data_IF_160129210085
#
_entry.id   IF_160129210085
#
_cell.length_a   1.000
_cell.length_b   1.000
_cell.length_c   1.000
_cell.angle_alpha   90.00
_cell.angle_beta   90.00
_cell.angle_gamma   90.00
#
_symmetry.space_group_name_H-M   'P 1'
#
loop_
_entity.id
_entity.type
_entity.pdbx_description
1 polymer ?
#
# COMPACT_ATOMS: atom_id res chain seq x y z
N UNK A 1 6.29 7.03 -10.44
CA UNK A 1 7.70 6.93 -10.32
C UNK A 1 7.19 5.26 -10.42
N UNK A 2 7.55 4.26 -11.13
CA UNK A 2 7.52 2.56 -11.15
C UNK A 2 8.66 2.14 -11.19
N UNK A 3 9.01 0.80 -10.83
CA UNK A 3 9.80 -0.24 -10.97
C UNK A 3 10.23 -0.46 -12.53
N UNK A 4 11.05 -0.69 -13.01
CA UNK A 4 10.70 -1.55 -14.46
C UNK A 4 10.47 -2.16 -14.36
N UNK A 5 10.32 -3.66 -13.66
CA UNK A 5 9.43 -4.42 -13.88
C UNK A 5 7.72 -4.59 -13.50
N UNK A 6 7.33 -3.15 -13.86
CA UNK A 6 6.18 -3.21 -14.09
C UNK A 6 5.35 -2.24 -15.12
N UNK A 7 4.28 -3.43 -16.02
CA UNK A 7 3.80 -2.37 -16.93
C UNK A 7 2.08 -1.39 -15.90
N UNK A 8 2.08 -0.27 -16.97
CA UNK A 8 1.14 0.49 -16.67
C UNK A 8 -0.07 0.35 -18.11
N UNK A 9 -0.80 0.40 -17.89
CA UNK A 9 -1.78 -0.06 -19.32
C UNK A 9 -3.50 0.57 -18.64
N UNK A 10 -4.08 0.89 -19.65
CA UNK A 10 -5.70 1.18 -19.68
C UNK A 10 -5.96 2.79 -19.96
N UNK A 11 -6.58 3.09 -20.27
CA UNK A 11 -6.91 4.39 -20.82
C UNK A 11 -6.67 5.84 -19.47
N UNK A 12 -6.69 5.15 -18.43
CA UNK A 12 -6.09 6.11 -17.31
C UNK A 12 -5.02 5.72 -16.64
N UNK A 13 -4.02 4.61 -16.87
CA UNK A 13 -3.08 3.98 -16.42
C UNK A 13 -3.16 3.19 -14.93
N UNK A 14 -4.49 2.38 -14.92
CA UNK A 14 -5.18 1.86 -13.42
C UNK A 14 -4.88 0.46 -13.93
N UNK A 15 -4.12 0.22 -14.66
CA UNK A 15 -3.94 -1.15 -14.28
C UNK A 15 -2.40 -1.87 -14.40
N UNK A 16 -2.12 -1.80 -13.12
CA UNK A 16 -0.40 -2.41 -13.03
C UNK A 16 0.16 -3.64 -13.00
N UNK A 17 0.81 -4.54 -13.87
CA UNK A 17 1.06 -5.66 -14.27
C UNK A 17 2.18 -5.71 -13.54
N UNK A 18 3.01 -6.87 -13.18
CA UNK A 18 4.51 -7.45 -12.73
C UNK A 18 4.40 -8.13 -14.41
N UNK A 19 5.60 -7.77 -14.66
CA UNK A 19 6.40 -8.09 -16.19
C UNK A 19 7.80 -9.08 -16.41
N UNK A 20 8.06 -8.92 -15.35
CA UNK A 20 9.83 -9.77 -15.56
C UNK A 20 9.47 -10.98 -15.25
N UNK A 21 10.48 -11.66 -15.66
CA UNK A 21 10.46 -13.23 -15.94
C UNK A 21 11.61 -13.69 -14.36
N UNK A 22 11.94 -12.63 -13.76
CA UNK A 22 12.83 -13.28 -12.19
C UNK A 22 11.28 -12.90 -11.12
N UNK A 23 11.69 -14.04 -10.36
CA UNK A 23 10.64 -14.54 -9.13
C UNK A 23 11.46 -13.81 -7.97
N UNK A 24 10.02 -13.58 -7.20
CA UNK A 24 10.48 -12.81 -6.07
C UNK A 24 10.65 -11.61 -5.53
N UNK A 25 10.76 -10.71 -6.31
CA UNK A 25 11.55 -8.96 -6.51
C UNK A 25 10.27 -8.27 -5.86
N UNK A 26 10.61 -7.27 -4.77
CA UNK A 26 9.09 -6.17 -4.74
C UNK A 26 9.26 -5.40 -6.02
N UNK A 27 8.19 -4.98 -6.60
CA UNK A 27 7.89 -4.24 -7.63
C UNK A 27 6.61 -2.82 -6.82
N UNK A 28 7.28 -1.73 -6.71
CA UNK A 28 6.23 -1.05 -6.21
C UNK A 28 5.96 0.54 -7.82
N UNK A 29 4.85 0.82 -7.49
CA UNK A 29 4.39 2.01 -8.17
C UNK A 29 3.80 2.81 -7.28
N UNK A 30 3.98 4.06 -7.83
CA UNK A 30 3.42 5.15 -6.79
C UNK A 30 2.48 5.58 -8.01
N UNK A 31 1.13 6.48 -7.78
CA UNK A 31 0.55 7.91 -8.60
C UNK A 31 1.83 8.55 -8.91
N UNK A 32 0.87 9.26 -9.88
CA UNK A 32 1.38 10.52 -10.39
C UNK A 32 1.95 11.35 -9.82
N UNK A 33 1.17 12.01 -8.55
CA UNK A 33 0.77 13.08 -7.86
C UNK A 33 0.74 12.78 -6.64
N UNK A 34 0.76 13.99 -5.56
CA UNK A 34 0.99 12.95 -4.28
C UNK A 34 -0.58 13.16 -3.66
N UNK A 35 -0.94 12.61 -2.64
CA UNK A 35 -2.27 13.31 -1.61
C UNK A 35 -2.41 14.48 -1.58
N UNK A 36 -3.37 15.36 -1.43
CA UNK A 36 -3.62 16.77 -1.39
C UNK A 36 -2.83 16.82 -0.06
N UNK A 37 -2.93 18.01 0.66
CA UNK A 37 -2.50 18.34 1.55
C UNK A 37 -3.55 18.90 2.91
N UNK A 38 -4.99 18.82 2.35
CA UNK A 38 -6.20 19.04 3.47
C UNK A 38 -7.37 18.09 2.87
N UNK A 39 -8.29 18.09 4.39
CA UNK A 39 -9.01 17.34 3.52
C UNK A 39 -9.47 15.77 3.76
N UNK A 40 -9.98 14.96 2.83
CA UNK A 40 -9.82 13.33 2.73
C UNK A 40 -9.07 13.06 1.54
N UNK A 41 -8.11 12.20 1.97
CA UNK A 41 -7.91 11.47 0.46
C UNK A 41 -8.28 9.94 0.68
N UNK A 42 -9.11 8.73 -0.71
CA UNK A 42 -9.11 8.17 -0.62
C UNK A 42 -9.05 7.29 -2.09
N UNK A 43 -8.73 6.35 -2.32
CA UNK A 43 -8.81 5.41 -3.51
C UNK A 43 -8.81 4.26 -3.24
N UNK A 44 -8.65 3.37 -4.55
CA UNK A 44 -9.59 2.02 -3.96
C UNK A 44 -8.27 1.11 -4.92
N UNK A 45 -8.04 0.12 -4.89
CA UNK A 45 -7.57 -0.93 -5.73
C UNK A 45 -8.36 -2.25 -5.74
N UNK A 46 -8.23 -2.67 -6.97
CA UNK A 46 -9.32 -4.00 -7.14
C UNK A 46 -7.75 -5.06 -7.44
N UNK A 47 -8.03 -6.08 -6.61
CA UNK A 47 -7.13 -7.11 -7.19
C UNK A 47 -7.70 -8.15 -7.96
N UNK A 48 -6.80 -7.98 -9.64
CA UNK A 48 -7.52 -9.08 -10.57
C UNK A 48 -6.88 -10.21 -10.28
N UNK A 49 -5.57 -10.40 -10.01
CA UNK A 49 -4.85 -11.65 -9.79
C UNK A 49 -3.54 -11.60 -8.37
N UNK A 50 -3.55 -12.64 -7.88
CA UNK A 50 -2.86 -12.30 -6.72
C UNK A 50 -1.93 -14.21 -6.55
N UNK A 51 -0.70 -14.16 -6.95
CA UNK A 51 0.29 -15.68 -6.75
C UNK A 51 0.77 -15.69 -5.57
N UNK A 52 1.37 -14.16 -4.95
CA UNK A 52 2.34 -14.37 -3.54
C UNK A 52 1.54 -13.44 -2.42
N UNK A 53 2.13 -12.13 -2.40
CA UNK A 53 1.20 -11.01 -1.80
C UNK A 53 1.37 -9.75 -2.33
N UNK A 54 0.51 -9.18 -2.30
CA UNK A 54 0.01 -7.70 -2.78
C UNK A 54 -0.45 -6.68 -1.45
N UNK A 55 0.47 -5.41 -1.31
CA UNK A 55 0.73 -4.27 -0.59
C UNK A 55 -0.12 -3.32 -1.31
N UNK A 56 -1.06 -2.99 -0.19
CA UNK A 56 -1.90 -1.56 -0.85
C UNK A 56 -2.05 0.44 0.05
N UNK A 57 -1.24 0.72 -0.27
CA UNK A 57 -0.80 1.62 1.08
C UNK A 57 -0.34 3.31 0.60
N UNK A 58 0.50 4.01 1.34
CA UNK A 58 1.09 4.85 1.04
C UNK A 58 2.84 5.56 1.38
N UNK A 59 3.56 5.85 0.37
CA UNK A 59 4.87 6.19 0.79
C UNK A 59 5.21 7.43 0.17
N UNK A 60 6.42 7.74 0.97
CA UNK A 60 7.17 8.92 -0.11
C UNK A 60 7.63 8.76 -0.57
N UNK A 61 8.00 9.82 -1.62
CA UNK A 61 8.74 9.30 -2.99
C UNK A 61 10.14 8.76 -3.09
N UNK A 62 10.94 9.35 -1.62
CA UNK A 62 12.28 8.58 -1.30
C UNK A 62 12.13 7.04 -1.10
N UNK A 63 11.32 6.68 -0.91
CA UNK A 63 10.91 5.24 -1.08
C UNK A 63 11.58 4.22 -2.29
N UNK A 64 12.83 3.76 -2.47
CA UNK A 64 13.12 3.15 -3.27
C UNK A 64 11.65 1.56 -4.25
N UNK A 65 11.83 1.92 -5.18
CA UNK A 65 10.60 0.91 -6.10
C UNK A 65 11.22 -0.06 -6.37
N UNK A 66 11.69 -0.87 -5.80
CA UNK A 66 12.72 -1.97 -5.28
C UNK A 66 12.46 -2.90 -4.04
N UNK A 67 11.30 -1.57 -3.07
CA UNK A 67 11.47 -2.03 -1.46
C UNK A 67 9.80 -2.24 -1.49
N UNK A 68 9.06 -2.39 -0.27
CA UNK A 68 7.83 -3.12 -0.18
C UNK A 68 7.07 -2.00 0.35
N UNK A 69 6.04 -0.59 0.66
CA UNK A 69 5.52 -0.15 1.02
C UNK A 69 5.04 -0.50 2.34
N UNK A 70 5.08 -0.21 3.54
CA UNK A 70 5.09 -0.53 4.80
C UNK A 70 6.03 -0.76 5.74
N UNK A 71 7.42 -1.15 4.50
CA UNK A 71 8.24 -1.27 5.60
C UNK A 71 9.58 -0.35 5.37
N UNK A 72 9.38 0.30 4.22
CA UNK A 72 10.09 1.88 4.54
C UNK A 72 9.40 2.20 5.10
N UNK A 73 10.84 3.30 6.44
CA UNK A 73 10.38 3.99 7.04
C UNK A 73 9.32 5.31 6.24
N UNK A 74 8.18 5.83 6.79
CA UNK A 74 7.24 6.85 6.92
C UNK A 74 6.56 6.04 5.77
N UNK A 75 6.16 4.74 5.54
CA UNK A 75 6.16 4.18 4.22
C UNK A 75 4.19 3.31 5.39
N UNK A 76 3.17 3.48 4.78
CA UNK A 76 1.67 2.90 5.31
C UNK A 76 1.46 1.81 4.42
N UNK A 77 0.96 0.34 5.01
CA UNK A 77 0.48 -0.72 3.77
C UNK A 77 -0.55 -1.39 4.66
N UNK A 78 -1.70 -1.45 3.71
CA UNK A 78 -2.45 -2.94 4.24
C UNK A 78 -2.02 -4.37 3.02
N UNK A 79 -1.27 -5.02 3.85
CA UNK A 79 -1.50 -6.54 3.03
C UNK A 79 -1.90 -7.49 2.89
N UNK A 80 -2.19 -8.45 1.89
CA UNK A 80 -3.15 -9.68 1.33
C UNK A 80 -3.02 -10.28 2.32
N UNK A 81 -1.94 -10.79 3.69
CA UNK A 81 -2.15 -11.65 4.42
C UNK A 81 -3.18 -10.77 5.87
N UNK A 82 -3.61 -9.69 5.78
CA UNK A 82 -4.28 -9.24 6.70
C UNK A 82 -3.47 -8.58 8.01
N UNK A 83 -2.03 -7.76 7.37
CA UNK A 83 -1.33 -7.22 8.24
C UNK A 83 -1.56 -5.93 8.02
N UNK A 84 -1.29 -5.04 8.39
CA UNK A 84 -1.29 -3.51 8.22
C UNK A 84 0.29 -3.14 9.09
N UNK A 85 0.87 -2.47 7.72
CA UNK A 85 2.39 -2.01 8.07
C UNK A 85 2.70 -0.52 8.48
N UNK A 86 3.89 -0.04 9.03
CA UNK A 86 4.17 1.01 9.08
C UNK A 86 3.39 1.77 10.50
N UNK A 87 2.31 1.16 11.16
CA UNK A 87 2.20 1.49 12.64
C UNK A 87 2.44 1.12 13.60
N UNK A 88 3.24 1.89 14.26
CA UNK A 88 3.06 1.49 15.93
C UNK A 88 2.27 1.71 16.80
N UNK A 89 2.21 0.86 17.08
CA UNK A 89 1.32 0.55 18.67
C UNK A 89 1.45 0.83 19.55
N UNK A 90 1.79 1.47 20.44
CA UNK A 90 1.94 1.17 22.09
C UNK A 90 3.55 1.34 22.49
N UNK A 91 4.27 1.35 23.48
CA UNK A 91 6.03 0.88 23.45
C UNK A 91 6.22 -0.29 22.62
N UNK A 92 6.05 -1.04 21.86
CA UNK A 92 5.97 -2.34 20.91
C UNK A 92 7.35 -1.65 20.49
N UNK A 93 8.52 -0.97 20.54
CA UNK A 93 9.57 -1.48 20.47
C UNK A 93 9.85 -2.89 19.74
N UNK A 94 9.58 -3.19 18.67
CA UNK A 94 10.06 -3.96 18.08
C UNK A 94 11.70 -3.93 18.05
N UNK A 95 12.95 -4.81 18.29
CA UNK A 95 13.58 -4.84 18.00
C UNK A 95 14.53 -4.31 16.82
N UNK A 96 15.79 -4.11 16.85
CA UNK A 96 16.05 -2.86 15.96
C UNK A 96 16.75 -3.60 14.38
N UNK A 97 15.50 -3.00 14.10
CA UNK A 97 15.13 -3.92 12.36
C UNK A 97 13.95 -4.63 12.24
N UNK A 98 12.64 -4.10 12.48
CA UNK A 98 11.40 -4.90 12.41
C UNK A 98 10.37 -3.73 12.15
N UNK A 99 9.92 -3.19 11.19
CA UNK A 99 9.25 -2.14 10.72
C UNK A 99 7.76 -2.81 11.48
N UNK A 100 6.96 -1.56 12.50
CA UNK A 100 5.55 -2.07 12.83
C UNK A 100 4.91 -2.30 12.09
N UNK A 101 4.10 -3.56 12.55
CA UNK A 101 3.01 -4.08 12.19
C UNK A 101 1.63 -4.60 13.22
N UNK A 102 0.93 -4.22 12.40
CA UNK A 102 -0.36 -5.40 13.15
C UNK A 102 -0.90 -6.31 12.44
N UNK A 103 -1.28 -7.40 13.54
CA UNK A 103 -2.08 -8.54 12.09
C UNK A 103 -3.35 -9.18 12.78
N UNK A 104 -4.10 -9.76 12.16
CA UNK A 104 -5.43 -10.27 12.64
C UNK A 104 -6.43 -9.92 11.74
N UNK A 105 -6.20 -8.40 10.79
CA UNK A 105 -7.05 -7.86 9.83
C UNK A 105 -7.40 -9.30 8.93
N UNK A 106 -8.66 -9.17 8.13
CA UNK A 106 -9.19 -10.39 7.34
C UNK A 106 -8.07 -9.95 6.04
N UNK A 107 -7.73 -11.29 5.34
CA UNK A 107 -7.09 -11.14 4.38
C UNK A 107 -7.96 -11.04 2.78
N UNK A 108 -7.23 -10.88 1.92
CA UNK A 108 -7.85 -10.55 0.44
C UNK A 108 -7.03 -11.13 -0.28
N UNK A 109 -7.59 -11.47 -1.50
CA UNK A 109 -7.63 -11.97 -2.47
C UNK A 109 -7.87 -11.64 -4.12
N UNK A 110 -7.74 -12.54 -4.84
CA UNK A 110 -8.54 -11.97 -6.60
C UNK A 110 -10.31 -11.47 -5.96
N UNK A 111 -10.57 -10.60 -6.37
CA UNK A 111 -12.15 -10.02 -6.88
C UNK A 111 -12.26 -9.24 -5.74
N UNK A 112 -11.24 -8.79 -4.55
CA UNK A 112 -11.43 -7.73 -3.66
C UNK A 112 -11.37 -6.60 -3.82
N UNK A 113 -12.01 -5.56 -3.86
CA UNK A 113 -11.24 -4.70 -3.65
C UNK A 113 -10.97 -3.97 -2.48
N UNK A 114 -9.61 -3.18 -2.41
CA UNK A 114 -8.89 -2.54 -1.52
C UNK A 114 -9.09 -1.03 -1.34
N UNK A 115 -9.53 -0.43 -0.39
CA UNK A 115 -9.50 0.96 -0.48
C UNK A 115 -8.68 1.26 0.76
N UNK A 116 -7.60 2.43 0.11
CA UNK A 116 -6.57 3.23 1.26
C UNK A 116 -7.06 4.62 0.87
N UNK A 117 -6.79 5.42 2.38
CA UNK A 117 -6.98 6.58 2.23
C UNK A 117 -6.57 7.38 4.09
N UNK A 118 -6.53 8.40 3.99
CA UNK A 118 -6.06 9.19 5.04
C UNK A 118 -6.87 10.36 4.64
N UNK A 119 -7.33 10.85 6.17
CA UNK A 119 -8.60 11.84 7.04
C UNK A 119 -7.02 12.73 7.50
N UNK A 120 -6.93 13.70 6.63
CA UNK A 120 -5.86 14.92 7.04
C UNK A 120 -5.61 15.97 8.20
N UNK A 121 -6.77 16.05 8.54
CA UNK A 121 -7.47 17.02 9.39
C UNK A 121 -6.71 15.90 11.17
N UNK A 122 -6.82 15.23 11.33
CA UNK A 122 -6.36 14.01 12.12
C UNK A 122 -5.35 13.08 12.11
N UNK A 123 -4.72 13.17 10.36
CA UNK A 123 -3.89 12.13 9.85
C UNK A 123 -4.17 10.77 10.68
N UNK A 124 -5.06 10.36 10.16
CA UNK A 124 -6.46 8.91 10.60
C UNK A 124 -5.93 7.82 9.57
N UNK A 125 -5.28 7.25 9.50
CA UNK A 125 -5.53 6.10 8.12
C UNK A 125 -6.70 5.55 7.92
N UNK A 126 -6.93 5.69 6.76
CA UNK A 126 -8.90 4.79 6.12
C UNK A 126 -8.06 3.20 5.30
N UNK A 127 -8.42 2.14 5.74
CA UNK A 127 -8.44 0.76 5.31
C UNK A 127 -9.81 0.86 5.09
N UNK A 128 -10.40 -0.27 3.65
CA UNK A 128 -11.30 -0.87 3.48
C UNK A 128 -11.21 -1.96 2.79
N UNK A 129 -12.01 -2.83 3.24
CA UNK A 129 -12.09 -4.32 2.33
C UNK A 129 -13.73 -4.47 1.46
N UNK A 130 -13.67 -4.63 0.33
CA UNK A 130 -15.08 -4.34 0.02
C UNK A 130 -16.07 -3.39 -0.06
N UNK A 131 -15.75 -2.12 0.63
CA UNK A 131 -16.42 -1.17 0.77
C UNK A 131 -16.88 -1.34 2.39
N UNK A 132 -16.29 -2.05 2.94
CA UNK A 132 -16.56 -2.13 4.13
C UNK A 132 -15.06 -1.56 5.32
N UNK A 133 -15.27 -0.26 5.47
CA UNK A 133 -14.12 0.13 6.46
C UNK A 133 -13.73 -0.52 7.55
N UNK A 134 -12.61 -1.32 8.00
CA UNK A 134 -11.76 -0.98 8.72
C UNK A 134 -11.38 -0.85 9.99
N UNK A 135 -11.38 -1.32 11.07
CA UNK A 135 -10.86 -0.87 12.16
C UNK A 135 -9.41 -0.51 12.11
N UNK A 136 -9.19 0.55 12.10
CA UNK A 136 -8.29 1.88 12.17
C UNK A 136 -7.95 2.97 13.04
N UNK A 137 -8.52 2.82 14.35
CA UNK A 137 -9.02 3.85 15.03
C UNK A 137 -7.58 4.67 15.78
N UNK A 138 -6.93 3.80 15.35
CA UNK A 138 -5.79 4.29 16.27
C UNK A 138 -4.32 4.63 15.11
N UNK A 139 -4.30 3.92 14.07
CA UNK A 139 -3.78 4.21 13.23
C UNK A 139 -3.56 5.42 12.04
N UNK A 140 -2.25 6.22 12.60
CA UNK A 140 -2.23 7.88 11.96
C UNK A 140 -0.69 7.69 11.18
N UNK A 141 -1.05 8.47 10.16
CA UNK A 141 0.72 8.83 9.27
C UNK A 141 1.63 9.65 10.14
N UNK A 142 2.39 9.48 10.08
CA UNK A 142 3.35 10.31 10.31
C UNK A 142 3.74 11.97 10.17
N UNK A 143 4.09 12.94 10.84
CA UNK A 143 4.14 14.31 9.87
C UNK A 143 5.01 14.27 8.49
N UNK A 144 3.72 14.63 7.45
CA UNK A 144 4.16 14.15 5.93
C UNK A 144 4.95 14.88 5.51
N UNK A 145 6.11 14.79 4.70
CA UNK A 145 6.51 14.75 3.40
C UNK A 145 5.08 14.41 2.02
N UNK A 146 5.48 14.93 1.26
CA UNK A 146 4.21 14.46 0.40
C UNK A 146 3.96 13.20 -0.11
N UNK A 147 2.91 12.65 0.63
CA UNK A 147 2.99 11.21 0.46
C UNK A 147 1.96 11.03 -0.90
N UNK A 148 1.90 9.64 -1.54
CA UNK A 148 1.94 9.42 -2.60
C UNK A 148 0.88 7.50 -2.47
N UNK A 149 -0.20 7.46 -3.22
CA UNK A 149 -0.61 6.31 -3.26
C UNK A 149 0.85 5.51 -4.05
N UNK A 150 0.68 4.18 -3.50
CA UNK A 150 1.95 3.34 -3.55
C UNK A 150 1.23 2.04 -3.40
N UNK A 151 1.32 1.10 -4.38
CA UNK A 151 1.07 -0.51 -4.49
C UNK A 151 2.55 -1.21 -4.32
N UNK A 152 2.29 -2.12 -3.97
CA UNK A 152 3.81 -3.30 -3.86
C UNK A 152 3.30 -4.84 -4.32
N UNK A 153 3.58 -5.06 -5.31
CA UNK A 153 3.90 -6.65 -5.91
C UNK A 153 4.81 -7.13 -6.04
N UNK A 154 4.54 -8.49 -6.05
CA UNK A 154 6.19 -9.52 -5.68
C UNK A 154 5.97 -10.82 -6.52
N UNK A 155 5.01 -10.97 -7.17
CA UNK A 155 4.82 -11.92 -8.05
C UNK A 155 4.68 -11.71 -9.57
N UNK A 156 5.57 -12.10 -10.82
CA UNK A 156 4.97 -12.03 -12.05
C UNK A 156 3.95 -11.73 -12.79
N UNK A 157 2.94 -12.49 -12.07
CA UNK A 157 1.25 -12.48 -12.21
C UNK A 157 0.34 -11.82 -11.42
N UNK A 158 1.19 -10.93 -10.30
CA UNK A 158 0.29 -10.20 -9.39
C UNK A 158 -0.39 -8.97 -10.44
N UNK A 159 -1.53 -8.65 -10.19
CA UNK A 159 -2.54 -7.84 -11.69
C UNK A 159 -3.38 -6.70 -10.54
N UNK A 160 -3.16 -5.45 -10.24
CA UNK A 160 -4.39 -4.60 -9.74
C UNK A 160 -4.80 -3.76 -10.89
N UNK A 161 -6.14 -3.37 -10.56
CA UNK A 161 -6.60 -2.11 -11.28
C UNK A 161 -6.83 -1.14 -10.39
N UNK A 162 -6.45 0.38 -10.30
CA UNK A 162 -6.74 1.32 -9.41
C UNK A 162 -8.14 2.76 -9.86
#
# INVERSE_FOLDING_TARGET
>A
MRHPNLTVSGPDRLTVQFTSSHWFENSSVFAEFPIPRTGIFYYEAKILSIRRRVYVGLAHRQMPVDRRVGYFRGTYAFGSDGTFWGHAVGDHRLSAGVHPFITGRPEFGVGNTIGCGVDLANRQIIYSLNGQRLDTAGLHVGPADFLFPCVTLYDAQDKIEG
#
